data_IF_647826907135
#
_entry.id   IF_647826907135
#
_cell.length_a   1.000
_cell.length_b   1.000
_cell.length_c   1.000
_cell.angle_alpha   90.00
_cell.angle_beta   90.00
_cell.angle_gamma   90.00
#
_symmetry.space_group_name_H-M   'P 1'
#
loop_
_entity.id
_entity.type
_entity.pdbx_description
1 polymer ?
#
# COMPACT_ATOMS: atom_id res chain seq x y z
N UNK A 1 -13.01 15.67 -5.84
CA UNK A 1 -12.61 14.44 -6.09
C UNK A 1 -13.16 13.98 -5.47
N UNK A 2 -14.03 12.43 -5.42
CA UNK A 2 -14.40 11.33 -4.45
C UNK A 2 -15.44 11.50 -3.75
N UNK A 3 -16.18 12.28 -3.62
CA UNK A 3 -17.57 12.35 -2.34
C UNK A 3 -18.69 11.93 -3.23
N UNK A 4 -18.74 11.53 -4.41
CA UNK A 4 -20.34 11.55 -4.67
C UNK A 4 -20.72 10.19 -5.10
N UNK A 5 -19.29 9.19 -4.84
CA UNK A 5 -19.70 7.56 -5.05
C UNK A 5 -18.55 6.93 -4.23
N UNK A 6 -17.54 7.80 -3.69
CA UNK A 6 -17.20 6.61 -2.52
C UNK A 6 -17.32 6.06 -1.22
N UNK A 7 -17.76 4.60 -1.33
CA UNK A 7 -18.38 3.84 0.18
C UNK A 7 -18.20 4.48 1.46
N UNK A 8 -16.77 4.96 1.88
CA UNK A 8 -16.28 5.07 3.06
C UNK A 8 -16.20 6.48 3.38
N UNK A 9 -16.30 6.88 4.55
CA UNK A 9 -16.09 8.28 5.26
C UNK A 9 -14.84 9.09 4.59
N UNK A 10 -15.02 10.23 4.48
CA UNK A 10 -13.63 10.81 4.20
C UNK A 10 -13.65 12.29 5.16
N UNK A 11 -12.40 12.15 5.26
CA UNK A 11 -11.65 13.81 6.37
C UNK A 11 -12.58 15.04 5.35
N UNK A 12 -12.76 16.28 5.57
CA UNK A 12 -12.51 17.45 5.16
C UNK A 12 -11.37 18.07 4.89
N UNK A 13 -11.68 18.36 4.06
CA UNK A 13 -9.93 19.44 3.65
C UNK A 13 -8.70 18.15 3.59
N UNK A 14 -9.33 17.12 2.85
CA UNK A 14 -8.35 15.78 3.59
C UNK A 14 -6.80 16.31 1.95
N UNK A 15 -5.84 15.60 2.66
CA UNK A 15 -4.53 15.56 1.98
C UNK A 15 -5.30 14.18 1.29
N UNK A 16 -4.93 13.96 -0.10
CA UNK A 16 -5.20 12.81 -0.63
C UNK A 16 -3.96 11.64 -0.76
N UNK A 17 -4.29 10.43 -1.32
CA UNK A 17 -3.11 9.08 -1.66
C UNK A 17 -2.81 8.57 -0.24
N UNK A 18 -2.72 7.46 -0.30
CA UNK A 18 -2.30 6.57 0.39
C UNK A 18 -0.94 5.82 0.64
N UNK A 19 -0.35 5.95 -0.84
CA UNK A 19 0.54 5.01 -0.72
C UNK A 19 2.09 5.88 -0.95
N UNK A 20 2.84 5.68 0.20
CA UNK A 20 4.25 6.35 0.06
C UNK A 20 5.46 6.08 1.03
N UNK A 21 6.29 5.99 0.09
CA UNK A 21 7.87 5.45 0.84
C UNK A 21 8.57 7.08 0.95
N UNK A 22 9.36 6.91 2.09
CA UNK A 22 10.27 8.13 2.17
C UNK A 22 11.85 7.36 3.29
N UNK A 23 12.11 8.34 3.57
CA UNK A 23 13.40 8.90 5.12
C UNK A 23 12.58 9.35 6.47
N UNK A 24 13.14 8.36 7.02
CA UNK A 24 12.83 8.98 8.44
C UNK A 24 13.92 10.14 8.40
N UNK A 25 13.61 11.17 8.80
CA UNK A 25 13.71 12.90 9.49
C UNK A 25 13.76 13.05 10.71
N UNK A 26 12.66 12.62 11.55
CA UNK A 26 12.82 13.10 12.64
C UNK A 26 12.04 11.84 13.33
N UNK A 27 12.05 11.58 15.14
CA UNK A 27 11.78 10.88 16.17
C UNK A 27 11.31 10.79 17.03
N UNK A 28 10.07 10.44 17.77
CA UNK A 28 9.90 10.45 18.87
C UNK A 28 10.75 9.61 19.99
N UNK A 29 10.91 10.40 21.21
CA UNK A 29 12.03 9.53 21.91
C UNK A 29 11.96 8.52 22.57
N UNK A 30 10.32 7.86 22.06
CA UNK A 30 10.17 6.45 22.47
C UNK A 30 10.21 5.36 21.39
N UNK A 31 10.55 5.80 19.98
CA UNK A 31 11.26 5.04 19.36
C UNK A 31 11.90 4.40 19.31
N UNK A 32 12.37 2.99 19.34
CA UNK A 32 13.34 2.11 19.11
C UNK A 32 13.27 1.42 18.22
N UNK A 33 12.69 1.45 17.02
CA UNK A 33 12.70 0.18 15.80
C UNK A 33 12.86 0.90 14.92
N UNK A 34 13.15 2.22 15.04
CA UNK A 34 13.44 2.98 13.25
C UNK A 34 14.71 3.72 14.22
N UNK A 35 15.68 4.34 12.66
CA UNK A 35 16.42 5.41 12.98
C UNK A 35 16.45 6.11 12.15
N UNK A 36 17.00 7.91 11.90
CA UNK A 36 17.40 8.65 11.19
C UNK A 36 18.07 8.02 10.09
N UNK A 37 17.13 8.43 8.61
CA UNK A 37 18.20 7.68 7.38
C UNK A 37 17.05 6.80 6.61
N UNK A 38 16.44 5.83 7.96
CA UNK A 38 15.77 4.72 7.52
C UNK A 38 15.04 4.89 6.20
N UNK A 39 15.33 4.14 5.35
CA UNK A 39 14.36 4.11 4.22
C UNK A 39 13.16 3.10 4.54
N UNK A 40 11.74 4.09 4.54
CA UNK A 40 10.29 3.24 5.08
C UNK A 40 9.08 3.43 4.27
N UNK A 41 8.37 2.50 3.92
CA UNK A 41 6.86 2.35 3.46
C UNK A 41 6.19 2.61 4.49
N UNK A 42 5.13 3.43 4.25
CA UNK A 42 4.05 3.47 5.38
C UNK A 42 2.71 2.69 4.67
N UNK A 43 2.00 1.97 5.71
CA UNK A 43 0.71 0.85 5.53
C UNK A 43 -0.27 2.03 5.42
N UNK A 44 -1.54 1.34 4.86
CA UNK A 44 -2.28 1.81 4.39
C UNK A 44 -3.70 2.37 5.55
N UNK A 45 -3.43 1.27 6.53
CA UNK A 45 -4.65 1.74 8.08
C UNK A 45 -3.69 1.75 9.31
N UNK A 46 -3.52 2.97 10.16
CA UNK A 46 -2.69 3.26 11.34
C UNK A 46 -3.43 2.02 12.16
N UNK A 47 -4.06 1.64 11.86
CA UNK A 47 -5.10 0.97 13.22
C UNK A 47 -4.85 -0.35 13.69
N UNK A 48 -4.67 -0.75 12.07
CA UNK A 48 -5.30 -2.82 11.99
C UNK A 48 -4.30 -3.09 11.19
N UNK A 49 -3.04 -2.91 11.83
CA UNK A 49 -1.47 -4.07 11.36
C UNK A 49 -1.67 -5.58 10.95
N UNK A 50 -2.61 -5.94 12.01
CA UNK A 50 -2.86 -7.83 12.21
C UNK A 50 -4.42 -7.74 10.98
N UNK A 51 -4.88 -7.09 10.70
CA UNK A 51 -6.12 -7.14 10.46
C UNK A 51 -7.25 -6.54 10.53
N UNK A 52 -8.43 -6.24 10.15
CA UNK A 52 -9.39 -5.84 10.57
C UNK A 52 -10.91 -6.70 11.39
N UNK A 53 -11.03 -6.64 12.12
CA UNK A 53 -11.83 -7.73 13.02
C UNK A 53 -13.01 -6.75 13.04
N UNK A 54 -14.56 -7.03 13.23
CA UNK A 54 -15.51 -6.41 13.27
C UNK A 54 -15.67 -5.88 14.49
N UNK A 55 -16.20 -4.51 14.34
CA UNK A 55 -16.04 -3.73 15.03
C UNK A 55 -14.82 -2.51 15.76
N UNK A 56 -13.77 -2.96 14.57
CA UNK A 56 -13.26 -1.97 14.80
C UNK A 56 -13.08 -0.78 13.56
N UNK A 57 -12.55 0.18 13.96
CA UNK A 57 -12.16 1.71 12.82
C UNK A 57 -11.21 1.55 12.32
N UNK A 58 -11.10 1.89 11.07
CA UNK A 58 -10.45 1.82 10.19
C UNK A 58 -9.59 3.42 10.12
N UNK A 59 -8.31 3.82 10.08
CA UNK A 59 -7.86 5.08 10.12
C UNK A 59 -6.96 4.64 8.33
N UNK A 60 -7.97 4.56 7.30
CA UNK A 60 -7.37 4.82 6.09
C UNK A 60 -6.53 6.17 5.72
N UNK A 61 -5.32 5.91 5.30
CA UNK A 61 -4.20 7.37 4.88
C UNK A 61 -4.97 7.66 3.41
N UNK A 62 -4.70 8.82 2.99
CA UNK A 62 -5.76 9.60 2.08
C UNK A 62 -7.77 9.40 1.94
N UNK A 63 -7.90 9.08 2.94
CA UNK A 63 -9.37 8.15 2.81
C UNK A 63 -9.84 9.65 4.53
N UNK A 64 -10.16 8.47 5.61
CA UNK A 64 -10.55 9.28 6.95
C UNK A 64 -9.30 10.05 7.60
N UNK A 65 -8.20 9.97 7.32
CA UNK A 65 -7.38 10.85 8.17
C UNK A 65 -5.91 10.70 6.61
N UNK A 66 -5.58 11.83 6.88
CA UNK A 66 -5.00 13.21 5.76
C UNK A 66 -3.83 11.73 5.45
N UNK A 67 -3.67 12.04 4.03
CA UNK A 67 -2.77 11.05 3.32
C UNK A 67 -1.32 11.58 2.87
N UNK A 68 -0.67 10.75 2.56
CA UNK A 68 1.31 11.26 2.22
C UNK A 68 1.35 12.20 1.23
N UNK A 69 0.41 12.59 0.24
CA UNK A 69 0.89 13.69 -0.65
C UNK A 69 0.89 15.22 0.25
N UNK A 70 2.06 14.84 0.77
CA UNK A 70 2.54 16.46 1.70
C UNK A 70 4.81 15.72 1.47
N UNK A 71 5.23 16.60 1.91
CA UNK A 71 6.77 16.68 1.83
C UNK A 71 6.80 15.83 2.98
N UNK A 72 6.09 15.99 4.25
CA UNK A 72 6.52 15.35 5.53
C UNK A 72 5.27 14.99 5.91
N UNK A 73 5.23 14.27 6.75
CA UNK A 73 4.17 13.59 7.68
C UNK A 73 4.84 13.08 8.75
N UNK A 74 3.77 13.20 10.15
CA UNK A 74 4.16 12.32 11.16
C UNK A 74 3.12 11.29 11.45
N UNK A 75 3.72 9.98 11.02
CA UNK A 75 3.17 8.65 11.51
C UNK A 75 3.58 7.53 12.71
N UNK A 76 3.05 7.14 13.41
CA UNK A 76 3.05 6.11 14.50
C UNK A 76 4.36 5.35 13.44
N UNK A 77 5.36 5.02 14.45
CA UNK A 77 6.52 4.28 14.14
C UNK A 77 5.94 2.72 13.40
N UNK A 78 5.13 2.05 14.48
CA UNK A 78 4.50 0.90 14.25
C UNK A 78 4.15 0.84 12.64
N UNK A 79 3.99 1.69 12.32
CA UNK A 79 3.00 1.30 10.90
C UNK A 79 3.90 2.11 9.87
N UNK A 80 5.40 1.87 9.90
CA UNK A 80 6.44 2.07 9.21
C UNK A 80 7.03 0.65 9.12
N UNK A 81 7.39 0.54 7.69
CA UNK A 81 7.85 -0.60 7.52
C UNK A 81 9.08 -0.34 7.14
N UNK A 82 10.52 -0.73 7.74
CA UNK A 82 11.73 -0.47 7.43
C UNK A 82 12.13 -1.45 5.43
N UNK A 83 12.34 -0.43 4.69
CA UNK A 83 13.04 -1.00 4.02
C UNK A 83 14.48 -0.83 3.30
N UNK A 84 15.13 -1.98 3.49
CA UNK A 84 16.40 -1.79 3.55
C UNK A 84 17.17 -1.25 2.02
N UNK A 85 18.09 -0.31 1.83
CA UNK A 85 18.21 -0.19 0.81
C UNK A 85 19.62 -0.75 -0.56
N UNK A 86 19.51 -1.95 0.59
CA UNK A 86 20.50 -3.24 -0.51
C UNK A 86 19.08 -3.77 -1.18
N UNK A 87 17.90 -3.59 -1.12
CA UNK A 87 16.97 -4.14 -2.45
C UNK A 87 16.75 -2.91 -3.14
N UNK A 88 17.81 -1.91 -3.57
CA UNK A 88 17.84 -1.24 -4.87
C UNK A 88 16.02 -0.94 -5.48
N UNK A 89 15.43 -0.80 -4.50
CA UNK A 89 14.18 -0.25 -4.48
C UNK A 89 13.88 1.22 -4.24
N UNK A 90 13.14 2.03 -5.43
CA UNK A 90 13.03 3.47 -5.29
C UNK A 90 11.85 3.82 -4.51
N UNK A 91 12.19 5.12 -3.85
CA UNK A 91 10.45 5.72 -3.50
C UNK A 91 9.79 5.20 -4.08
N UNK A 92 10.02 5.95 -5.56
CA UNK A 92 8.34 5.42 -6.16
C UNK A 92 7.93 4.28 -6.74
N UNK A 93 8.76 3.07 -6.56
CA UNK A 93 8.38 1.72 -6.79
C UNK A 93 7.50 1.42 -5.11
N UNK A 94 7.97 1.70 -4.23
CA UNK A 94 7.45 1.30 -2.93
C UNK A 94 6.67 2.38 -2.71
N UNK A 95 6.14 3.32 -2.86
CA UNK A 95 4.79 3.98 -3.45
C UNK A 95 3.55 3.37 -4.38
N UNK A 96 4.29 2.41 -5.09
CA UNK A 96 3.71 2.30 -5.78
C UNK A 96 3.42 0.30 -5.44
N UNK A 97 4.05 0.04 -4.47
CA UNK A 97 3.83 -1.63 -4.31
C UNK A 97 2.90 -1.55 -2.84
N UNK A 98 2.57 -0.72 -1.83
CA UNK A 98 1.85 -0.60 -0.83
C UNK A 98 0.18 -1.29 -1.22
N UNK A 99 -0.60 -0.26 -1.69
CA UNK A 99 -1.73 -0.61 -1.98
C UNK A 99 -1.86 -1.61 -2.98
N UNK A 100 -1.04 -2.02 -3.90
CA UNK A 100 -1.72 -3.09 -4.71
C UNK A 100 -0.89 -4.75 -4.41
N UNK A 101 0.34 -4.32 -3.68
CA UNK A 101 1.01 -5.33 -3.29
C UNK A 101 0.39 -6.07 -2.12
N UNK A 102 0.16 -5.40 -1.16
CA UNK A 102 -0.54 -5.88 -0.10
C UNK A 102 -2.13 -6.40 -0.47
N UNK A 103 -2.51 -5.94 -1.18
CA UNK A 103 -3.68 -6.36 -1.71
C UNK A 103 -3.59 -7.90 -2.32
N UNK A 104 -2.28 -7.72 -3.47
CA UNK A 104 -2.45 -8.86 -4.31
C UNK A 104 -1.72 -10.01 -3.55
N UNK A 105 -0.71 -10.59 -2.49
CA UNK A 105 -0.83 -10.95 -1.33
C UNK A 105 -1.85 -11.44 -0.75
N UNK A 106 -2.61 -10.53 0.11
CA UNK A 106 -4.15 -10.87 0.52
C UNK A 106 -4.48 -11.72 -0.07
N UNK A 107 -4.80 -11.55 -1.51
CA UNK A 107 -5.54 -12.00 -2.38
C UNK A 107 -5.12 -13.63 -2.78
N UNK A 108 -3.69 -13.98 -3.03
CA UNK A 108 -3.30 -14.91 -3.29
C UNK A 108 -3.14 -15.91 -1.82
N UNK A 109 -2.60 -15.29 -0.58
CA UNK A 109 -2.12 -16.17 0.73
C UNK A 109 -2.97 -15.96 1.45
N UNK A 110 -4.21 -15.03 1.68
CA UNK A 110 -4.65 -14.57 2.93
C UNK A 110 -6.27 -15.10 2.59
N UNK A 111 -7.22 -14.22 3.03
CA UNK A 111 -8.33 -14.65 2.96
C UNK A 111 -9.52 -14.05 1.78
N UNK A 112 -8.69 -13.37 1.03
CA UNK A 112 -9.77 -12.46 0.18
C UNK A 112 -9.59 -13.47 -1.52
N UNK A 113 -10.61 -13.73 -2.42
CA UNK A 113 -9.85 -14.13 -3.95
C UNK A 113 -9.76 -12.70 -4.70
N UNK A 114 -8.20 -12.61 -5.58
CA UNK A 114 -8.31 -11.94 -6.61
C UNK A 114 -8.94 -11.90 -7.51
N UNK A 115 -9.48 -10.68 -8.20
CA UNK A 115 -10.25 -10.84 -9.53
C UNK A 115 -9.11 -10.53 -11.01
N UNK A 116 -8.98 -11.14 -11.77
CA UNK A 116 -7.78 -11.42 -12.89
C UNK A 116 -8.58 -9.61 -13.65
N UNK A 117 -7.71 -9.65 -13.63
CA UNK A 117 -7.58 -8.28 -14.91
C UNK A 117 -5.59 -7.79 -15.26
N UNK A 118 -5.70 -6.32 -15.74
CA UNK A 118 -4.52 -5.85 -15.85
C UNK A 118 -4.38 -4.89 -15.03
N UNK A 119 -5.04 -4.42 -14.07
CA UNK A 119 -4.83 -3.40 -13.12
C UNK A 119 -3.37 -4.02 -12.40
N UNK A 120 -2.91 -2.59 -11.34
CA UNK A 120 -1.82 -3.03 -10.27
C UNK A 120 -1.73 -3.86 -9.67
N UNK A 121 -2.96 -4.27 -8.66
CA UNK A 121 -3.19 -5.15 -8.03
C UNK A 121 -2.98 -6.78 -8.83
N UNK A 122 -3.07 -6.97 -10.28
CA UNK A 122 -3.49 -8.28 -10.35
C UNK A 122 -2.29 -8.18 -11.57
N UNK A 123 -1.29 -7.41 -11.92
CA UNK A 123 0.05 -7.73 -12.72
C UNK A 123 1.12 -8.03 -11.41
N UNK A 124 0.47 -7.09 -10.08
CA UNK A 124 1.59 -7.69 -8.92
C UNK A 124 1.42 -8.99 -8.53
N UNK A 125 -0.44 -9.33 -8.53
CA UNK A 125 -0.32 -10.75 -8.23
C UNK A 125 -0.11 -11.78 -9.10
N UNK A 126 -0.03 -11.62 -10.81
CA UNK A 126 0.61 -12.28 -11.40
C UNK A 126 2.26 -12.54 -11.55
N UNK A 127 3.14 -11.41 -11.01
CA UNK A 127 4.26 -11.77 -11.00
C UNK A 127 4.40 -12.78 -9.55
N UNK A 128 3.50 -12.47 -8.18
CA UNK A 128 3.89 -13.00 -6.89
C UNK A 128 3.33 -15.04 -7.56
N UNK A 129 2.46 -14.84 -8.38
CA UNK A 129 1.67 -16.70 -8.64
C UNK A 129 2.74 -16.87 -9.36
N UNK A 130 2.74 -16.35 -10.32
CA UNK A 130 4.35 -16.97 -11.17
C UNK A 130 5.71 -17.16 -10.27
N UNK A 131 6.23 -15.98 -9.68
CA UNK A 131 7.64 -16.63 -8.78
C UNK A 131 6.83 -18.10 -7.45
N UNK A 132 5.42 -18.45 -7.03
CA UNK A 132 5.00 -19.31 -6.34
C UNK A 132 4.95 -20.29 -6.87
N UNK A 133 5.38 -20.78 -8.48
CA UNK A 133 5.54 -21.60 -9.06
C UNK A 133 3.97 -22.07 -9.78
N UNK A 134 3.27 -21.20 -10.13
CA UNK A 134 1.59 -21.26 -10.46
C UNK A 134 1.99 -21.10 -11.95
N UNK A 135 0.56 -21.91 -12.53
CA UNK A 135 0.54 -21.55 -13.81
C UNK A 135 -0.62 -20.44 -14.07
N UNK A 136 0.01 -19.44 -14.71
CA UNK A 136 -1.07 -18.17 -14.75
C UNK A 136 -1.91 -17.65 -15.76
N UNK A 137 -2.58 -17.35 -15.73
CA UNK A 137 -3.80 -16.76 -17.13
C UNK A 137 -4.21 -15.62 -16.36
N UNK A 138 -3.78 -14.54 -17.20
CA UNK A 138 -4.17 -13.15 -17.64
C UNK A 138 -4.91 -13.04 -18.57
N UNK A 139 -6.00 -12.05 -18.22
CA UNK A 139 -7.02 -11.43 -19.09
C UNK A 139 -7.26 -10.00 -19.45
N UNK A 140 -7.44 -9.68 -20.14
CA UNK A 140 -7.97 -8.31 -20.62
C UNK A 140 -9.24 -7.64 -21.55
N UNK A 141 -9.93 -6.72 -21.82
CA UNK A 141 -10.77 -6.65 -22.45
C UNK A 141 -9.59 -5.44 -23.88
N UNK A 142 -8.87 -5.29 -23.70
CA UNK A 142 -7.66 -4.59 -23.84
C UNK A 142 -6.60 -5.02 -24.91
N UNK A 143 -6.15 -5.50 -26.02
CA UNK A 143 -5.42 -5.94 -26.43
C UNK A 143 -4.22 -5.29 -26.25
N UNK A 144 -3.42 -4.14 -26.50
CA UNK A 144 -2.90 -3.47 -26.32
C UNK A 144 -2.29 -3.74 -24.87
N UNK A 145 -2.77 -3.40 -23.68
CA UNK A 145 -2.56 -4.46 -22.38
C UNK A 145 -1.65 -5.52 -22.29
N UNK A 146 -2.12 -6.27 -23.31
CA UNK A 146 -2.20 -7.80 -22.71
C UNK A 146 -0.44 -8.08 -23.73
N UNK A 147 0.01 -6.58 -24.85
CA UNK A 147 1.73 -6.75 -24.80
C UNK A 147 2.82 -6.46 -24.04
N UNK A 148 2.22 -6.05 -23.07
CA UNK A 148 2.91 -5.48 -21.65
C UNK A 148 3.13 -6.86 -20.67
N UNK A 149 2.43 -7.77 -20.40
CA UNK A 149 2.75 -8.61 -19.34
C UNK A 149 3.08 -10.22 -20.21
#
# INVERSE_FOLDING_TARGET
MARTRYPFPVKDDLVPCSDGGGIVVELGADVKTLQLGDHVIASFDSNNLDGLAPGLKRESLGGNVDGVRHQYIALPAQVLTKVPEECGISFVQMASLMASGVTAWNALFGVLPLKAGTGCASIIGLQIAKAAGATTIITSPSGEKLKFV
#
